data_IF_053548082906
#
_entry.id   IF_053548082906
#
_cell.length_a   1.000
_cell.length_b   1.000
_cell.length_c   1.000
_cell.angle_alpha   90.00
_cell.angle_beta   90.00
_cell.angle_gamma   90.00
#
_symmetry.space_group_name_H-M   'P 1'
#
loop_
_entity.id
_entity.type
_entity.pdbx_description
1 polymer ?
#
# COMPACT_ATOMS: atom_id res chain seq x y z
N UNK A 1 61.90 19.37 16.94
CA UNK A 1 61.40 18.01 16.44
C UNK A 1 59.68 18.22 15.95
N UNK A 2 59.58 17.72 14.46
CA UNK A 2 58.23 18.26 13.73
C UNK A 2 57.38 16.70 14.12
N UNK A 3 55.86 17.65 14.73
CA UNK A 3 54.97 16.70 14.97
C UNK A 3 54.47 16.25 13.33
N UNK A 4 53.95 15.31 13.32
CA UNK A 4 53.42 14.60 11.87
C UNK A 4 51.92 14.38 12.46
N UNK A 5 51.35 15.12 11.25
CA UNK A 5 50.33 15.77 11.45
C UNK A 5 49.27 14.81 10.50
N UNK A 6 48.11 14.00 11.47
CA UNK A 6 47.28 12.36 10.48
C UNK A 6 46.19 13.07 10.11
N UNK A 7 46.19 13.29 9.61
CA UNK A 7 44.36 13.66 8.54
C UNK A 7 44.25 12.87 8.49
N UNK A 8 43.29 12.64 8.79
CA UNK A 8 41.88 11.18 8.67
C UNK A 8 41.12 11.83 7.94
N UNK A 9 40.88 11.59 7.03
CA UNK A 9 40.07 11.26 5.68
C UNK A 9 38.89 10.75 5.85
N UNK A 10 37.82 11.55 6.54
CA UNK A 10 35.98 11.17 6.66
C UNK A 10 35.52 10.78 5.29
N UNK A 11 35.11 9.58 4.82
CA UNK A 11 34.83 9.62 3.52
C UNK A 11 33.10 9.59 4.27
N UNK A 12 32.13 10.85 3.91
CA UNK A 12 30.75 10.70 4.06
C UNK A 12 30.54 10.00 3.04
N UNK A 13 29.39 9.53 3.22
CA UNK A 13 28.76 7.91 2.54
C UNK A 13 27.40 8.81 2.47
N UNK A 14 26.97 9.38 1.24
CA UNK A 14 26.06 10.22 0.94
C UNK A 14 24.85 9.34 0.55
N UNK A 15 24.16 9.09 1.09
CA UNK A 15 22.86 8.16 0.68
C UNK A 15 22.19 8.83 0.41
N UNK A 16 22.35 8.71 -1.25
CA UNK A 16 21.14 9.51 -1.99
C UNK A 16 20.06 9.03 -2.04
N UNK A 17 18.85 9.70 -1.45
CA UNK A 17 17.71 9.34 -1.62
C UNK A 17 16.41 9.44 -2.87
N UNK A 18 16.08 8.35 -3.47
CA UNK A 18 15.61 8.16 -4.96
C UNK A 18 14.22 8.98 -4.28
N UNK A 19 13.96 10.31 -5.00
CA UNK A 19 13.54 11.48 -5.09
C UNK A 19 12.38 10.72 -6.27
N UNK A 20 11.09 9.32 -5.58
CA UNK A 20 10.47 8.79 -6.91
C UNK A 20 9.53 10.21 -7.01
N UNK A 21 9.36 10.84 -8.11
CA UNK A 21 8.24 11.59 -8.93
C UNK A 21 7.22 11.36 -8.30
N UNK A 22 6.81 11.75 -7.39
CA UNK A 22 5.12 11.30 -6.69
C UNK A 22 3.62 11.76 -7.84
N UNK A 23 3.08 10.69 -8.04
CA UNK A 23 1.98 11.06 -9.10
C UNK A 23 1.20 12.70 -8.39
N UNK A 24 1.63 13.53 -9.31
CA UNK A 24 0.94 14.92 -8.32
C UNK A 24 -0.25 14.58 -8.42
N UNK A 25 -1.30 14.31 -7.40
CA UNK A 25 -2.75 14.48 -7.18
C UNK A 25 -3.36 13.55 -7.32
N UNK A 26 -2.59 12.06 -7.03
CA UNK A 26 -3.31 10.82 -5.88
C UNK A 26 -3.60 10.75 -4.85
N UNK A 27 -4.35 9.88 -4.14
CA UNK A 27 -4.24 9.93 -2.51
C UNK A 27 -4.68 8.62 -2.60
N UNK A 28 -3.86 8.22 -1.56
CA UNK A 28 -3.86 6.48 -1.05
C UNK A 28 -4.58 6.34 -0.37
N UNK A 29 -5.71 5.48 -0.84
CA UNK A 29 -7.05 4.96 -0.44
C UNK A 29 -6.48 4.04 0.85
N UNK A 30 -5.69 2.91 0.50
CA UNK A 30 -5.32 2.57 1.89
C UNK A 30 -4.05 2.74 2.68
N UNK A 31 -4.80 2.71 3.99
CA UNK A 31 -3.29 2.86 4.52
C UNK A 31 -2.35 2.64 5.11
N UNK A 32 -2.21 1.16 4.61
CA UNK A 32 -1.33 0.44 4.73
C UNK A 32 -1.30 -0.54 5.84
N UNK A 33 -2.21 -0.28 7.01
CA UNK A 33 -2.40 -1.12 8.38
C UNK A 33 -3.81 -1.37 8.87
N UNK A 34 -4.68 -0.91 8.51
CA UNK A 34 -6.19 -1.28 8.85
C UNK A 34 -6.91 -1.27 7.52
N UNK A 35 -8.18 -1.14 7.71
CA UNK A 35 -9.14 -1.23 6.51
C UNK A 35 -9.80 0.57 7.54
N UNK A 36 -9.62 1.37 7.95
CA UNK A 36 -10.06 2.26 8.49
C UNK A 36 -10.13 3.42 7.21
N UNK A 37 -11.45 3.79 7.09
CA UNK A 37 -12.54 4.15 5.41
C UNK A 37 -12.81 2.96 4.81
N UNK A 38 -12.63 2.10 5.14
CA UNK A 38 -13.60 0.93 4.27
C UNK A 38 -14.39 0.07 5.03
N UNK A 39 -15.85 0.05 4.09
CA UNK A 39 -16.54 -1.04 4.72
C UNK A 39 -16.97 -2.70 4.05
N UNK A 40 -17.30 -3.52 4.08
CA UNK A 40 -17.66 -4.45 3.59
C UNK A 40 -19.34 -4.55 3.45
N UNK A 41 -19.40 -4.86 2.46
CA UNK A 41 -21.25 -4.86 2.02
C UNK A 41 -21.22 -6.64 0.87
N UNK A 42 -22.80 -6.39 1.11
CA UNK A 42 -23.29 -7.48 1.08
C UNK A 42 -23.21 -8.86 1.74
N UNK A 43 -22.21 -9.92 0.65
CA UNK A 43 -22.59 -11.52 1.61
C UNK A 43 -21.13 -11.26 2.46
N UNK A 44 -20.72 -12.75 2.74
CA UNK A 44 -19.55 -12.86 3.39
C UNK A 44 -18.22 -13.14 3.35
N UNK A 45 -18.06 -12.77 2.70
CA UNK A 45 -16.56 -12.63 2.19
C UNK A 45 -15.84 -11.96 3.59
N UNK A 46 -14.46 -12.11 3.88
CA UNK A 46 -13.45 -11.47 4.77
C UNK A 46 -12.73 -10.43 3.94
N UNK A 47 -12.29 -9.53 4.89
CA UNK A 47 -11.12 -8.33 4.29
C UNK A 47 -10.23 -8.37 5.47
N UNK A 48 -8.92 -8.45 5.18
CA UNK A 48 -8.08 -7.92 6.66
C UNK A 48 -6.56 -7.53 5.99
N UNK A 49 -6.12 -6.72 7.16
CA UNK A 49 -4.51 -6.64 6.44
C UNK A 49 -3.40 -7.73 6.52
N UNK A 50 -2.82 -8.29 5.70
CA UNK A 50 -1.44 -9.10 5.87
C UNK A 50 -0.42 -8.30 5.88
N UNK A 51 0.33 -7.85 6.29
CA UNK A 51 1.28 -6.31 5.60
C UNK A 51 1.04 -5.33 4.84
N UNK A 52 1.31 -4.74 3.86
CA UNK A 52 0.73 -3.89 3.11
C UNK A 52 -0.10 -3.86 2.24
N UNK A 53 -0.92 -5.24 2.57
CA UNK A 53 -1.65 -6.07 1.35
C UNK A 53 -3.02 -5.79 1.86
N UNK A 54 -4.58 -5.72 1.29
CA UNK A 54 -5.57 -5.97 1.62
C UNK A 54 -5.85 -7.01 0.95
N UNK A 55 -6.12 -8.24 2.30
CA UNK A 55 -6.40 -9.30 1.49
C UNK A 55 -7.77 -10.33 1.71
N UNK A 56 -8.55 -10.05 0.48
CA UNK A 56 -10.09 -10.79 0.72
C UNK A 56 -10.13 -12.51 0.55
N UNK A 57 -10.82 -12.84 1.18
CA UNK A 57 -11.25 -14.45 1.44
C UNK A 57 -12.63 -14.64 1.11
N UNK A 58 -13.24 -15.20 -0.16
CA UNK A 58 -14.32 -15.77 -0.34
C UNK A 58 -14.92 -16.42 1.20
N UNK A 59 -16.29 -16.64 0.49
CA UNK A 59 -17.33 -18.08 1.28
C UNK A 59 -17.80 -18.76 0.75
N UNK A 60 -17.52 -19.59 0.77
CA UNK A 60 -18.59 -20.32 -0.21
C UNK A 60 -20.38 -20.57 0.63
N UNK A 61 -21.13 -20.80 -0.85
CA UNK A 61 -22.54 -19.91 -0.34
C UNK A 61 -22.75 -18.94 -0.13
N UNK A 62 -21.89 -18.09 -0.29
CA UNK A 62 -21.74 -16.55 -0.09
C UNK A 62 -22.75 -16.21 -1.56
N UNK A 63 -23.43 -15.05 -1.54
CA UNK A 63 -23.60 -13.98 -2.36
C UNK A 63 -22.20 -13.41 -2.94
N UNK A 64 -21.89 -12.53 -3.73
CA UNK A 64 -21.08 -10.99 -4.27
C UNK A 64 -20.54 -10.40 -2.95
N UNK A 65 -19.45 -10.45 -2.73
CA UNK A 65 -18.73 -9.87 -1.04
C UNK A 65 -18.21 -8.44 -1.95
N UNK A 66 -18.35 -7.41 -1.31
CA UNK A 66 -17.74 -6.01 -1.79
C UNK A 66 -16.88 -5.26 -0.53
N UNK A 67 -15.92 -4.81 -1.12
CA UNK A 67 -14.94 -3.87 0.35
C UNK A 67 -15.04 -2.74 -0.85
N UNK A 68 -16.05 -1.63 -0.22
CA UNK A 68 -15.88 -0.52 -0.24
C UNK A 68 -15.79 0.53 0.38
N UNK A 69 -14.81 1.64 -0.41
CA UNK A 69 -15.05 2.80 0.67
C UNK A 69 -15.75 3.57 1.17
N UNK A 70 -16.05 3.90 2.54
CA UNK A 70 -16.60 4.93 3.39
C UNK A 70 -16.74 6.30 2.11
N UNK A 71 -16.13 6.55 1.64
CA UNK A 71 -16.53 7.38 1.24
C UNK A 71 -16.48 7.61 0.01
N UNK A 72 -17.77 8.65 -1.05
CA UNK A 72 -18.15 8.46 -2.59
C UNK A 72 -17.04 9.19 -3.43
N UNK A 73 -16.60 8.67 -4.47
CA UNK A 73 -16.45 9.73 -5.62
C UNK A 73 -16.93 9.14 -6.87
N UNK A 74 -17.01 10.73 -7.89
CA UNK A 74 -18.07 11.10 -8.56
C UNK A 74 -16.55 10.55 -9.77
N UNK A 75 -15.84 11.51 -10.42
CA UNK A 75 -15.16 11.64 -11.72
C UNK A 75 -13.66 10.85 -11.22
N UNK A 76 -12.83 10.40 -11.39
CA UNK A 76 -11.39 9.62 -10.77
C UNK A 76 -10.44 8.66 -11.29
N UNK A 77 -9.07 9.08 -11.49
CA UNK A 77 -8.54 7.74 -11.95
C UNK A 77 -7.75 6.97 -10.46
N UNK A 78 -8.02 5.60 -10.83
CA UNK A 78 -7.46 4.68 -9.62
C UNK A 78 -6.76 4.21 -9.99
N UNK A 79 -5.80 3.52 -9.68
CA UNK A 79 -4.52 3.19 -10.15
C UNK A 79 -4.35 1.89 -8.19
N UNK A 80 -4.42 1.00 -8.59
CA UNK A 80 -4.15 -0.37 -8.16
C UNK A 80 -3.19 -1.58 -8.33
N UNK A 81 -2.45 -2.76 -7.55
CA UNK A 81 -2.09 -4.04 -8.13
C UNK A 81 -3.48 -4.68 -7.75
N UNK A 82 -3.23 -6.27 -8.10
CA UNK A 82 -3.97 -7.10 -7.76
C UNK A 82 -3.26 -7.73 -7.80
N UNK A 83 -3.80 -9.18 -6.97
CA UNK A 83 -3.29 -10.95 -7.31
C UNK A 83 -4.29 -11.40 -6.75
N UNK A 84 -5.03 -12.32 -8.01
CA UNK A 84 -6.03 -13.13 -7.95
C UNK A 84 -5.59 -14.88 -7.49
N UNK A 85 -6.49 -15.74 -6.76
CA UNK A 85 -6.11 -17.06 -7.35
C UNK A 85 -6.74 -17.42 -8.47
N UNK A 86 -6.23 -18.33 -9.45
CA UNK A 86 -6.66 -19.07 -10.04
C UNK A 86 -8.01 -19.29 -10.28
N UNK A 87 -8.84 -19.48 -9.37
CA UNK A 87 -10.27 -20.17 -9.27
C UNK A 87 -10.86 -19.22 -9.25
N UNK A 88 -10.23 -17.96 -8.43
CA UNK A 88 -11.62 -16.90 -8.18
C UNK A 88 -11.93 -15.86 -9.30
N UNK A 89 -12.86 -14.86 -9.01
CA UNK A 89 -12.32 -13.37 -9.88
C UNK A 89 -13.19 -12.54 -8.87
N UNK A 90 -12.29 -11.73 -9.01
CA UNK A 90 -12.66 -10.29 -8.69
C UNK A 90 -12.44 -8.80 -9.61
#
# INVERSE_FOLDING_TARGET
MPRLAVSVLLFSFVVVGRVEAGDTGFIDLFNGHNLDGWTQRNGTATYRVEGDTIVGKTSEGSPNSFLCTDKLYGDFELKFEVKLDSALNS
#
